data_IF_494646867800
#
_entry.id   IF_494646867800
#
_cell.length_a   1.000
_cell.length_b   1.000
_cell.length_c   1.000
_cell.angle_alpha   90.00
_cell.angle_beta   90.00
_cell.angle_gamma   90.00
#
_symmetry.space_group_name_H-M   'P 1'
#
loop_
_entity.id
_entity.type
_entity.pdbx_description
1 polymer ?
#
# COMPACT_ATOMS: atom_id res chain seq x y z
N UNK A 1 -4.43 -5.02 -24.69
CA UNK A 1 -5.83 -5.67 -24.58
C UNK A 1 -6.87 -5.17 -23.90
N UNK A 2 -7.82 -5.51 -24.11
CA UNK A 2 -9.15 -4.39 -24.00
C UNK A 2 -9.06 -5.24 -22.60
N UNK A 3 -9.10 -4.10 -21.78
CA UNK A 3 -9.33 -4.00 -20.69
C UNK A 3 -10.54 -4.37 -19.88
N UNK A 4 -11.43 -4.21 -20.59
CA UNK A 4 -13.22 -4.85 -20.29
C UNK A 4 -12.96 -6.05 -20.21
N UNK A 5 -12.10 -7.04 -20.50
CA UNK A 5 -12.16 -8.29 -20.34
C UNK A 5 -11.18 -8.86 -19.61
N UNK A 6 -10.58 -8.24 -18.82
CA UNK A 6 -9.87 -8.67 -17.27
C UNK A 6 -10.89 -8.98 -16.59
N UNK A 7 -10.82 -10.09 -15.95
CA UNK A 7 -11.29 -10.43 -14.21
C UNK A 7 -10.13 -10.17 -12.93
N UNK A 8 -10.81 -8.88 -12.09
CA UNK A 8 -10.38 -8.96 -10.93
C UNK A 8 -10.59 -9.68 -10.01
N UNK A 9 -10.19 -10.45 -8.82
CA UNK A 9 -10.55 -10.80 -7.99
C UNK A 9 -9.91 -10.20 -6.92
N UNK A 10 -10.21 -9.65 -5.52
CA UNK A 10 -9.46 -9.22 -4.15
C UNK A 10 -10.71 -9.76 -3.37
N UNK A 11 -10.09 -9.47 -1.83
CA UNK A 11 -11.23 -9.23 -0.60
C UNK A 11 -11.13 -8.10 0.38
N UNK A 12 -12.01 -7.86 0.45
CA UNK A 12 -12.31 -6.96 1.67
C UNK A 12 -13.21 -5.49 0.99
N UNK A 13 -14.49 -5.11 1.99
CA UNK A 13 -14.97 -4.06 1.86
C UNK A 13 -14.92 -2.92 2.97
N UNK A 14 -14.04 -3.02 3.61
CA UNK A 14 -14.01 -2.56 4.86
C UNK A 14 -13.72 -0.87 4.26
N UNK A 15 -13.12 -0.36 5.08
CA UNK A 15 -12.01 1.26 5.33
C UNK A 15 -11.76 1.76 3.87
N UNK A 16 -10.49 0.68 3.71
CA UNK A 16 -9.16 0.87 2.99
C UNK A 16 -9.51 0.06 1.67
N UNK A 17 -9.91 -1.29 1.89
CA UNK A 17 -10.16 -2.16 0.76
C UNK A 17 -11.33 -1.99 0.13
N UNK A 18 -12.50 -1.04 0.55
CA UNK A 18 -13.65 -0.48 -0.40
C UNK A 18 -13.43 0.25 -1.63
N UNK A 19 -12.17 1.03 -1.74
CA UNK A 19 -11.18 1.53 -2.87
C UNK A 19 -11.85 0.69 -3.86
N UNK A 20 -10.84 -0.29 -3.79
CA UNK A 20 -10.60 -1.63 -5.02
C UNK A 20 -11.62 -1.71 -6.45
N UNK A 21 -13.54 -1.88 -5.58
CA UNK A 21 -14.13 -2.45 -7.04
C UNK A 21 -14.03 -1.06 -7.56
N UNK A 22 -13.98 0.32 -6.98
CA UNK A 22 -13.99 1.59 -7.91
C UNK A 22 -13.12 1.63 -8.26
N UNK A 23 -11.79 1.56 -8.22
CA UNK A 23 -10.56 2.04 -8.76
C UNK A 23 -10.72 0.57 -9.80
N UNK A 24 -10.94 -0.49 -9.89
CA UNK A 24 -11.62 -1.70 -11.10
C UNK A 24 -12.35 -1.27 -11.70
N UNK A 25 -13.49 0.22 -11.82
CA UNK A 25 -14.70 0.21 -12.70
C UNK A 25 -13.86 1.71 -13.18
N UNK A 26 -12.96 2.58 -12.56
CA UNK A 26 -12.16 3.44 -13.03
C UNK A 26 -11.56 2.78 -14.16
N UNK A 27 -10.69 1.34 -13.71
CA UNK A 27 -9.69 1.32 -14.72
C UNK A 27 -10.23 0.34 -15.91
N UNK A 28 -11.62 0.36 -16.04
CA UNK A 28 -12.17 -0.36 -16.81
C UNK A 28 -12.59 -1.95 -16.48
N UNK A 29 -12.28 -2.43 -15.36
CA UNK A 29 -11.73 -4.18 -15.44
C UNK A 29 -13.08 -4.38 -14.85
N UNK A 30 -13.66 -5.42 -14.92
CA UNK A 30 -14.64 -6.62 -14.41
C UNK A 30 -13.88 -7.18 -12.80
N UNK A 31 -14.63 -6.76 -11.98
CA UNK A 31 -14.43 -7.38 -10.28
C UNK A 31 -15.06 -8.10 -9.83
N UNK A 32 -14.67 -8.78 -8.88
CA UNK A 32 -15.28 -9.67 -7.98
C UNK A 32 -14.65 -9.38 -6.76
N UNK A 33 -15.06 -8.83 -5.59
CA UNK A 33 -14.62 -8.19 -4.24
C UNK A 33 -15.48 -9.35 -2.84
N UNK A 34 -14.95 -10.14 -2.43
CA UNK A 34 -15.14 -10.87 -1.56
C UNK A 34 -15.48 -10.26 -0.09
N UNK A 35 -16.41 -10.10 0.53
CA UNK A 35 -16.82 -9.37 1.99
C UNK A 35 -17.43 -10.31 2.63
N UNK A 36 -18.11 -10.75 3.91
CA UNK A 36 -18.46 -11.64 4.73
C UNK A 36 -19.81 -10.90 5.37
N UNK A 37 -18.82 -9.45 5.75
CA UNK A 37 -19.77 -8.50 5.90
C UNK A 37 -21.07 -8.27 5.49
N UNK A 38 -22.53 -8.06 5.70
CA UNK A 38 -23.34 -7.62 5.09
C UNK A 38 -23.19 -6.10 4.70
N UNK A 39 -23.11 -5.69 6.17
CA UNK A 39 -23.21 -4.40 6.30
C UNK A 39 -22.16 -3.53 5.54
N UNK A 40 -21.09 -3.91 5.41
CA UNK A 40 -20.10 -3.58 4.93
C UNK A 40 -19.74 -3.72 2.85
N UNK A 41 -20.63 -4.52 2.75
CA UNK A 41 -21.23 -4.83 1.44
C UNK A 41 -22.02 -4.00 0.70
N UNK A 42 -23.24 -4.21 1.48
CA UNK A 42 -24.19 -3.08 1.53
C UNK A 42 -24.07 -1.66 1.37
N UNK A 43 -23.20 -1.43 2.01
CA UNK A 43 -22.73 0.37 2.58
C UNK A 43 -22.12 1.00 0.96
N UNK A 44 -21.67 -0.35 0.92
CA UNK A 44 -20.68 0.03 -0.57
C UNK A 44 -21.13 0.01 -1.99
N UNK A 45 -22.38 -0.74 -1.96
CA UNK A 45 -23.60 -0.38 -3.24
C UNK A 45 -23.96 0.73 -2.41
N UNK A 46 -24.79 1.28 -1.77
CA UNK A 46 -25.50 3.06 -1.33
C UNK A 46 -24.65 3.61 -1.95
N UNK A 47 -23.35 3.81 -1.59
CA UNK A 47 -21.84 4.70 -1.87
C UNK A 47 -21.83 4.87 -3.67
N UNK A 48 -22.09 3.57 -4.20
CA UNK A 48 -21.91 3.84 -5.77
C UNK A 48 -20.21 3.37 -5.84
N UNK A 49 -19.90 2.29 -4.98
CA UNK A 49 -18.16 1.65 -5.32
C UNK A 49 -18.88 0.65 -5.28
N UNK A 50 -19.47 -0.38 -5.59
CA UNK A 50 -20.28 -1.30 -5.43
C UNK A 50 -21.35 -1.51 -6.81
N UNK A 51 -21.48 -2.01 -7.71
CA UNK A 51 -22.22 -2.03 -9.12
C UNK A 51 -23.63 -2.78 -8.17
N UNK A 52 -23.21 -4.48 -7.87
CA UNK A 52 -24.18 -5.40 -7.55
C UNK A 52 -23.33 -6.41 -6.30
N UNK A 53 -24.60 -6.40 -5.33
CA UNK A 53 -24.53 -7.76 -3.97
C UNK A 53 -24.77 -8.94 -4.19
N UNK A 54 -24.11 -10.07 -4.67
CA UNK A 54 -24.44 -11.01 -4.85
C UNK A 54 -24.52 -12.63 -3.87
N UNK A 55 -25.03 -13.02 -3.45
CA UNK A 55 -24.84 -14.32 -1.95
C UNK A 55 -24.16 -15.16 -2.47
N UNK A 56 -24.86 -15.83 -3.59
CA UNK A 56 -24.64 -17.15 -4.36
C UNK A 56 -23.13 -17.04 -5.51
N UNK A 57 -21.81 -17.99 -5.05
CA UNK A 57 -21.07 -17.97 -5.97
C UNK A 57 -21.10 -18.27 -6.87
N UNK A 58 -21.88 -19.48 -7.44
CA UNK A 58 -21.92 -19.57 -9.57
C UNK A 58 -22.15 -18.53 -10.03
N UNK A 59 -23.49 -17.32 -9.09
CA UNK A 59 -24.40 -16.65 -9.73
C UNK A 59 -23.42 -15.58 -9.96
N UNK A 60 -22.70 -14.67 -8.61
CA UNK A 60 -21.70 -13.86 -8.74
C UNK A 60 -20.15 -14.25 -10.07
N UNK A 61 -20.08 -15.73 -9.90
CA UNK A 61 -18.78 -16.07 -11.31
C UNK A 61 -19.64 -15.60 -12.74
N UNK A 62 -20.56 -15.93 -12.67
CA UNK A 62 -21.78 -16.38 -14.19
C UNK A 62 -21.84 -15.06 -14.61
N UNK A 63 -22.30 -13.80 -13.76
CA UNK A 63 -22.36 -12.89 -13.61
C UNK A 63 -21.22 -12.36 -14.66
N UNK A 64 -19.90 -12.23 -13.74
CA UNK A 64 -19.11 -11.70 -13.94
C UNK A 64 -18.49 -12.27 -15.19
N UNK A 65 -18.41 -13.23 -15.81
CA UNK A 65 -18.32 -13.85 -17.13
C UNK A 65 -19.19 -13.10 -18.39
N UNK A 66 -20.73 -13.18 -17.55
CA UNK A 66 -21.56 -12.47 -18.40
C UNK A 66 -20.79 -10.89 -19.25
N UNK A 67 -20.61 -10.28 -17.92
CA UNK A 67 -20.08 -8.53 -17.88
C UNK A 67 -19.16 -8.67 -19.28
N UNK A 68 -17.63 -9.28 -18.76
CA UNK A 68 -16.87 -10.15 -19.51
C UNK A 68 -16.98 -10.06 -20.98
N UNK A 69 -17.82 -11.09 -21.28
CA UNK A 69 -18.14 -11.03 -22.70
C UNK A 69 -19.21 -10.41 -23.42
N UNK A 70 -19.96 -9.65 -22.81
CA UNK A 70 -20.76 -8.17 -23.22
C UNK A 70 -19.22 -6.92 -23.45
N UNK A 71 -18.47 -6.67 -23.15
CA UNK A 71 -17.56 -5.68 -22.64
C UNK A 71 -18.28 -5.02 -21.59
N UNK A 72 -18.80 -5.30 -20.71
CA UNK A 72 -19.43 -4.65 -19.77
C UNK A 72 -18.34 -3.93 -18.26
N UNK A 73 -17.98 -3.35 -17.90
CA UNK A 73 -17.02 -2.67 -16.76
C UNK A 73 -18.35 -3.26 -15.63
N UNK A 74 -18.28 -3.80 -14.76
CA UNK A 74 -19.18 -4.00 -13.85
C UNK A 74 -18.38 -4.65 -12.34
N UNK A 75 -18.58 -4.17 -10.60
CA UNK A 75 -18.32 -4.45 -9.84
C UNK A 75 -18.83 -5.42 -8.80
N UNK A 76 -18.50 -6.40 -8.67
CA UNK A 76 -19.50 -6.88 -7.87
C UNK A 76 -19.02 -7.70 -6.47
N UNK A 77 -19.97 -7.16 -5.12
CA UNK A 77 -19.50 -7.28 -3.87
C UNK A 77 -20.25 -9.07 -3.87
N UNK A 78 -19.58 -9.97 -3.48
CA UNK A 78 -19.56 -11.43 -3.16
C UNK A 78 -20.06 -11.39 -1.23
N UNK A 79 -21.36 -11.45 -1.03
CA UNK A 79 -21.55 -11.80 0.07
C UNK A 79 -21.28 -13.19 0.46
N UNK A 80 -20.00 -13.36 0.82
CA UNK A 80 -19.50 -14.61 1.53
C UNK A 80 -18.43 -14.37 1.66
N UNK A 81 -17.37 -15.69 1.88
CA UNK A 81 -15.66 -15.87 2.40
C UNK A 81 -15.31 -16.08 1.00
N UNK A 82 -14.01 -15.15 0.80
CA UNK A 82 -12.82 -15.24 0.15
C UNK A 82 -12.50 -16.50 -0.29
N UNK A 83 -12.27 -17.56 0.69
CA UNK A 83 -12.07 -18.88 0.25
C UNK A 83 -13.10 -19.70 -0.73
N UNK A 84 -14.15 -19.92 -0.07
CA UNK A 84 -14.97 -20.14 -1.46
C UNK A 84 -15.14 -19.90 -2.62
N UNK A 85 -14.63 -18.40 -2.90
CA UNK A 85 -15.20 -17.91 -3.97
C UNK A 85 -13.38 -18.37 -4.81
N UNK A 86 -12.53 -18.07 -4.04
CA UNK A 86 -10.97 -18.56 -5.07
C UNK A 86 -11.18 -20.20 -5.25
N UNK A 87 -11.84 -21.22 -4.47
CA UNK A 87 -11.78 -22.60 -4.29
C UNK A 87 -13.21 -23.03 -5.66
N UNK A 88 -14.06 -22.16 -5.84
CA UNK A 88 -14.89 -22.56 -6.68
C UNK A 88 -14.63 -21.52 -8.38
N UNK A 89 -13.89 -20.50 -8.38
CA UNK A 89 -12.94 -20.44 -9.38
C UNK A 89 -12.11 -21.02 -9.86
N UNK A 90 -11.16 -21.65 -8.84
CA UNK A 90 -10.11 -23.02 -8.90
C UNK A 90 -10.61 -24.23 -10.11
N UNK A 91 -11.73 -24.26 -9.18
CA UNK A 91 -12.91 -25.85 -9.72
C UNK A 91 -13.40 -25.77 -10.97
N UNK A 92 -13.79 -24.46 -11.38
CA UNK A 92 -14.51 -24.26 -12.80
C UNK A 92 -13.45 -24.29 -13.96
N UNK A 93 -12.27 -24.20 -13.41
CA UNK A 93 -10.83 -23.27 -13.92
C UNK A 93 -11.11 -22.27 -14.75
N UNK A 94 -12.23 -21.31 -13.95
CA UNK A 94 -12.33 -19.63 -14.68
C UNK A 94 -10.74 -19.23 -14.51
N UNK A 95 -10.71 -18.49 -16.06
CA UNK A 95 -9.32 -17.41 -16.10
C UNK A 95 -9.87 -16.59 -15.45
N UNK A 96 -8.65 -16.22 -14.36
CA UNK A 96 -8.63 -15.10 -13.90
C UNK A 96 -7.45 -14.10 -14.23
N UNK A 97 -7.38 -12.95 -14.27
CA UNK A 97 -6.04 -12.34 -15.05
C UNK A 97 -5.61 -11.81 -13.76
N UNK A 98 -6.06 -10.82 -12.52
CA UNK A 98 -5.47 -10.39 -11.34
C UNK A 98 -6.02 -10.66 -10.20
N UNK A 99 -5.42 -10.99 -9.17
CA UNK A 99 -5.70 -11.06 -8.00
C UNK A 99 -5.00 -10.42 -6.97
N UNK A 100 -5.50 -10.46 -5.79
CA UNK A 100 -5.01 -9.72 -4.65
C UNK A 100 -5.81 -10.32 -3.26
N UNK A 101 -5.33 -9.93 -1.98
CA UNK A 101 -6.08 -10.16 -1.15
C UNK A 101 -5.89 -8.64 0.15
N UNK A 102 -6.78 -8.14 0.51
CA UNK A 102 -6.57 -6.76 1.36
C UNK A 102 -7.35 -7.04 2.40
N UNK A 103 -7.53 -8.81 2.92
CA UNK A 103 -7.81 -8.84 4.34
C UNK A 103 -6.99 -8.13 5.72
N UNK A 104 -7.42 -7.68 6.58
CA UNK A 104 -6.49 -6.65 7.46
C UNK A 104 -5.59 -8.12 8.23
N UNK A 105 -4.56 -8.79 7.53
CA UNK A 105 -4.13 -10.07 8.82
C UNK A 105 -3.01 -9.36 9.61
N UNK A 106 -2.71 -7.76 9.66
CA UNK A 106 -1.50 -7.87 10.89
C UNK A 106 -2.58 -7.80 12.33
N UNK A 107 -3.88 -8.13 11.84
CA UNK A 107 -4.62 -8.86 13.26
C UNK A 107 -5.52 -9.73 13.11
N UNK A 108 -5.11 -11.05 12.66
CA UNK A 108 -5.95 -12.26 11.94
C UNK A 108 -6.80 -12.57 13.03
N UNK A 109 -6.65 -12.46 14.44
CA UNK A 109 -7.21 -13.06 15.53
C UNK A 109 -8.28 -12.68 16.09
N UNK A 110 -8.55 -11.41 15.57
CA UNK A 110 -9.49 -10.34 16.10
C UNK A 110 -9.90 -9.54 15.16
N UNK A 111 -10.74 -10.17 14.10
CA UNK A 111 -11.53 -9.54 13.37
C UNK A 111 -11.02 -9.09 11.81
N UNK A 112 -9.53 -9.52 12.13
CA UNK A 112 -8.86 -9.19 10.88
C UNK A 112 -9.06 -9.78 9.33
N UNK A 113 -9.65 -11.28 9.74
CA UNK A 113 -9.60 -12.59 9.11
C UNK A 113 -10.62 -13.36 9.53
N UNK A 114 -11.62 -14.04 8.35
CA UNK A 114 -12.58 -14.86 9.15
C UNK A 114 -12.36 -15.92 8.64
N UNK A 115 -12.73 -17.34 9.06
CA UNK A 115 -12.14 -18.75 8.57
C UNK A 115 -13.60 -18.89 7.51
N UNK A 116 -13.43 -19.90 6.98
CA UNK A 116 -14.23 -20.39 5.94
C UNK A 116 -15.02 -21.58 6.40
N UNK A 117 -16.51 -21.37 6.13
CA UNK A 117 -17.19 -22.76 7.15
C UNK A 117 -17.92 -22.77 8.32
N UNK A 118 -17.98 -21.38 8.44
CA UNK A 118 -18.76 -20.44 9.63
C UNK A 118 -19.34 -19.84 9.20
N UNK A 119 -20.42 -18.99 9.80
CA UNK A 119 -20.83 -17.66 9.30
C UNK A 119 -20.40 -16.43 10.39
N UNK A 120 -20.50 -15.21 9.51
CA UNK A 120 -19.92 -14.15 10.15
C UNK A 120 -20.55 -13.99 11.85
N UNK A 121 -21.57 -14.48 12.42
CA UNK A 121 -22.56 -13.89 13.50
C UNK A 121 -21.11 -15.30 14.58
N UNK A 122 -21.29 -16.54 13.71
CA UNK A 122 -20.64 -17.83 14.56
C UNK A 122 -19.44 -17.46 14.39
N UNK A 123 -18.28 -16.65 13.95
CA UNK A 123 -16.58 -16.12 13.94
C UNK A 123 -16.87 -15.51 14.83
N UNK A 124 -17.69 -14.47 15.22
CA UNK A 124 -17.57 -13.41 15.97
C UNK A 124 -17.69 -13.82 17.81
N UNK A 125 -18.78 -14.87 17.80
CA UNK A 125 -18.96 -15.66 18.94
C UNK A 125 -17.63 -16.24 19.54
N UNK A 126 -17.50 -17.09 18.48
CA UNK A 126 -16.09 -18.09 18.88
C UNK A 126 -14.72 -17.34 18.84
N UNK A 127 -14.54 -16.17 18.47
CA UNK A 127 -13.09 -15.52 18.07
C UNK A 127 -13.79 -14.55 20.01
N UNK A 128 -14.58 -14.54 20.55
CA UNK A 128 -14.92 -14.08 21.47
C UNK A 128 -14.59 -15.18 22.92
N UNK A 129 -14.98 -16.13 22.57
CA UNK A 129 -15.03 -17.27 23.20
C UNK A 129 -14.38 -18.61 23.32
N UNK A 130 -13.47 -18.60 22.13
CA UNK A 130 -13.37 -19.99 22.09
C UNK A 130 -12.05 -19.41 21.20
N UNK A 131 -11.11 -18.43 21.50
CA UNK A 131 -9.84 -17.74 20.41
C UNK A 131 -8.93 -18.68 19.93
N UNK A 132 -8.30 -19.99 20.77
CA UNK A 132 -7.72 -20.95 20.04
C UNK A 132 -8.69 -21.71 18.69
N UNK A 133 -9.70 -21.82 19.00
CA UNK A 133 -10.37 -22.84 18.20
C UNK A 133 -10.68 -22.02 16.90
N UNK A 134 -10.72 -20.17 16.95
CA UNK A 134 -11.00 -19.42 15.90
C UNK A 134 -9.48 -19.52 15.61
N UNK A 135 -8.12 -19.22 15.82
CA UNK A 135 -6.94 -19.17 15.06
C UNK A 135 -6.51 -20.40 14.43
N UNK A 136 -6.99 -21.73 15.03
CA UNK A 136 -6.81 -22.69 13.82
C UNK A 136 -7.50 -23.32 13.02
N UNK A 137 -8.84 -22.56 12.70
CA UNK A 137 -9.67 -22.55 11.94
C UNK A 137 -9.14 -21.25 10.59
N UNK A 138 -8.41 -20.49 11.36
CA UNK A 138 -8.26 -19.28 10.44
C UNK A 138 -7.01 -19.91 9.76
N UNK A 139 -5.84 -20.30 10.58
CA UNK A 139 -4.61 -20.89 9.65
C UNK A 139 -5.14 -21.97 8.53
N UNK A 140 -6.19 -22.69 9.11
CA UNK A 140 -6.18 -23.85 7.79
C UNK A 140 -6.86 -22.90 6.70
N UNK A 141 -7.93 -21.69 6.48
CA UNK A 141 -8.42 -21.33 6.15
C UNK A 141 -7.61 -20.79 5.16
N UNK A 142 -6.69 -19.90 5.71
CA UNK A 142 -5.25 -19.56 4.98
C UNK A 142 -4.63 -20.60 3.96
N UNK A 143 -4.54 -21.94 4.34
CA UNK A 143 -3.71 -22.55 3.60
C UNK A 143 -4.65 -22.69 2.35
N UNK A 144 -5.85 -23.41 2.52
CA UNK A 144 -7.07 -23.25 2.04
C UNK A 144 -6.91 -22.14 0.15
N UNK A 145 -6.97 -20.94 0.96
CA UNK A 145 -6.85 -19.76 0.17
C UNK A 145 -5.81 -19.80 -0.92
N UNK A 146 -4.20 -20.16 -0.22
CA UNK A 146 -3.58 -19.91 -0.86
C UNK A 146 -3.20 -21.24 -1.79
N UNK A 147 -4.20 -22.48 -1.40
CA UNK A 147 -4.08 -23.66 -2.34
C UNK A 147 -4.95 -23.31 -3.64
N UNK A 148 -5.91 -22.03 -3.38
CA UNK A 148 -6.55 -22.18 -4.31
C UNK A 148 -5.88 -20.96 -5.17
N UNK A 149 -5.22 -20.16 -4.95
CA UNK A 149 -4.60 -19.19 -5.70
C UNK A 149 -3.44 -19.38 -6.45
N UNK A 150 -2.67 -20.71 -5.43
CA UNK A 150 -1.63 -21.35 -6.57
C UNK A 150 -1.96 -21.94 -7.72
N UNK A 151 -3.09 -22.62 -7.45
CA UNK A 151 -3.71 -23.47 -8.81
C UNK A 151 -3.89 -22.20 -9.66
N UNK A 152 -4.41 -20.80 -9.23
CA UNK A 152 -5.03 -20.09 -10.26
C UNK A 152 -4.21 -19.29 -11.12
N UNK A 153 -2.76 -19.11 -9.90
CA UNK A 153 -1.43 -18.85 -10.70
C UNK A 153 -0.81 -19.51 -11.64
N UNK A 154 -1.03 -20.71 -11.36
CA UNK A 154 -0.55 -21.76 -12.36
C UNK A 154 -1.06 -21.58 -13.42
N UNK A 155 -2.11 -21.02 -13.35
CA UNK A 155 -2.86 -21.29 -15.03
C UNK A 155 -2.94 -19.66 -15.72
N UNK A 156 -1.96 -18.95 -15.21
CA UNK A 156 -1.47 -17.93 -15.31
C UNK A 156 -2.48 -16.14 -14.92
N UNK A 157 -2.61 -16.51 -13.77
CA UNK A 157 -2.87 -14.99 -12.92
C UNK A 157 -2.20 -14.66 -12.33
N UNK A 158 -2.00 -13.38 -12.44
CA UNK A 158 -1.20 -12.28 -11.58
C UNK A 158 -1.69 -12.37 -10.46
N UNK A 159 -1.42 -12.92 -9.56
CA UNK A 159 -1.37 -12.47 -8.16
C UNK A 159 -0.36 -11.52 -7.46
N UNK A 160 -0.97 -10.70 -6.17
CA UNK A 160 -0.29 -9.74 -5.84
C UNK A 160 -1.12 -9.42 -4.16
N UNK A 161 0.34 -9.81 -2.91
CA UNK A 161 -0.28 -8.98 -2.09
C UNK A 161 -0.62 -7.65 -1.38
N UNK A 162 -1.56 -7.65 -1.42
CA UNK A 162 -1.49 -5.74 -1.06
C UNK A 162 -1.33 -4.91 0.03
N UNK A 163 -0.03 -6.03 1.38
CA UNK A 163 0.91 -5.43 2.13
C UNK A 163 -0.32 -5.61 3.48
N UNK A 164 -0.69 -5.80 3.40
CA UNK A 164 -1.51 -6.38 4.63
C UNK A 164 -1.17 -7.59 5.61
N UNK A 165 0.16 -8.23 5.33
CA UNK A 165 0.55 -9.27 5.81
C UNK A 165 -0.20 -10.98 5.51
N UNK A 166 -0.90 -10.78 4.39
CA UNK A 166 -1.35 -11.55 3.62
C UNK A 166 -0.04 -12.86 3.68
N UNK A 167 0.71 -12.23 2.68
CA UNK A 167 2.03 -13.70 2.60
C UNK A 167 2.81 -14.23 4.11
N UNK A 168 2.74 -13.19 4.82
CA UNK A 168 3.58 -13.32 5.78
C UNK A 168 2.60 -14.29 7.05
N UNK A 169 1.16 -14.15 7.03
CA UNK A 169 0.23 -14.78 8.23
C UNK A 169 -0.02 -15.71 7.11
N UNK A 170 -0.09 -15.96 6.18
CA UNK A 170 -0.25 -17.38 5.28
C UNK A 170 1.19 -18.44 5.67
N UNK A 171 2.59 -18.06 5.16
CA UNK A 171 3.63 -18.65 5.82
C UNK A 171 3.53 -19.15 6.69
N UNK A 172 3.12 -18.32 7.56
CA UNK A 172 3.27 -18.46 9.05
C UNK A 172 2.35 -20.10 9.87
N UNK A 173 1.20 -19.50 8.48
CA UNK A 173 0.17 -20.80 9.25
C UNK A 173 0.47 -22.42 7.96
N UNK A 174 1.79 -22.05 7.89
CA UNK A 174 2.07 -23.35 7.10
C UNK A 174 2.08 -23.51 5.40
N UNK A 175 1.31 -22.49 4.35
CA UNK A 175 0.18 -22.71 3.50
C UNK A 175 2.12 -22.16 2.49
N UNK A 176 2.03 -22.52 1.04
CA UNK A 176 3.32 -22.88 -0.10
C UNK A 176 2.77 -21.25 -0.49
N UNK A 177 3.69 -20.22 0.37
CA UNK A 177 3.65 -19.28 -0.37
C UNK A 177 5.07 -18.29 -0.68
N UNK A 178 6.18 -19.75 -0.34
CA UNK A 178 7.69 -19.20 -1.15
C UNK A 178 7.97 -20.07 -2.11
N UNK A 179 8.81 -19.20 -2.50
CA UNK A 179 9.39 -19.52 -3.85
C UNK A 179 10.26 -20.95 -3.87
N UNK A 180 9.87 -22.12 -4.78
CA UNK A 180 10.92 -23.56 -4.53
C UNK A 180 12.76 -22.72 -4.72
N UNK A 181 12.99 -23.50 -3.93
CA UNK A 181 15.13 -22.57 -3.91
C UNK A 181 15.25 -23.71 -5.12
N UNK A 182 15.93 -23.34 -6.12
CA UNK A 182 16.51 -24.54 -7.00
C UNK A 182 17.55 -25.19 -6.02
N UNK A 183 18.08 -26.36 -6.39
CA UNK A 183 18.81 -27.39 -5.78
C UNK A 183 20.67 -26.45 -5.79
N UNK A 184 20.63 -25.58 -6.44
CA UNK A 184 21.80 -24.50 -7.00
C UNK A 184 22.13 -23.32 -5.79
N UNK A 185 20.80 -22.92 -5.27
CA UNK A 185 20.73 -21.95 -4.17
C UNK A 185 21.46 -22.06 -2.82
N UNK A 186 21.90 -23.89 -2.68
CA UNK A 186 21.81 -23.94 -1.03
C UNK A 186 23.94 -23.73 -0.55
N UNK A 187 24.35 -22.97 -1.62
CA UNK A 187 26.18 -23.21 -1.48
C UNK A 187 26.69 -21.73 -0.87
N UNK A 188 25.52 -20.82 -0.63
CA UNK A 188 26.08 -19.79 0.76
C UNK A 188 25.68 -19.87 2.10
N UNK A 189 25.08 -20.32 2.48
CA UNK A 189 25.16 -20.23 4.17
C UNK A 189 26.66 -20.55 4.56
N UNK A 190 27.55 -19.58 5.34
CA UNK A 190 28.87 -19.44 5.53
C UNK A 190 28.19 -20.38 7.15
N UNK A 191 29.36 -21.14 7.74
CA UNK A 191 29.35 -21.70 8.89
C UNK A 191 29.79 -20.57 9.63
N UNK A 192 28.89 -19.53 10.32
CA UNK A 192 29.32 -18.93 11.71
C UNK A 192 29.22 -19.41 13.12
N UNK A 193 29.60 -20.68 13.17
CA UNK A 193 29.94 -20.84 14.68
C UNK A 193 30.97 -20.48 15.40
N UNK A 194 30.26 -19.52 16.53
CA UNK A 194 30.36 -19.61 17.89
C UNK A 194 29.76 -18.37 18.54
N UNK A 195 29.36 -18.99 19.54
CA UNK A 195 29.21 -18.26 21.16
C UNK A 195 27.88 -17.25 20.89
N UNK A 196 26.70 -18.13 21.92
CA UNK A 196 26.00 -17.08 22.59
C UNK A 196 24.31 -17.61 22.85
N UNK A 197 24.25 -18.13 23.70
CA UNK A 197 22.93 -19.13 24.30
C UNK A 197 21.86 -17.95 24.43
N UNK A 198 20.66 -17.63 23.56
CA UNK A 198 19.91 -16.77 23.53
C UNK A 198 18.33 -17.56 22.25
N UNK A 199 17.78 -18.41 23.34
CA UNK A 199 16.55 -18.43 22.49
C UNK A 199 16.46 -19.35 20.91
N UNK A 200 17.21 -20.00 20.63
CA UNK A 200 17.16 -21.26 19.28
C UNK A 200 15.91 -20.83 18.53
N UNK A 201 15.21 -21.55 19.49
CA UNK A 201 13.51 -21.50 18.48
C UNK A 201 13.01 -20.24 18.07
N UNK A 202 13.30 -19.32 18.48
CA UNK A 202 12.74 -17.85 17.92
C UNK A 202 13.43 -17.37 16.67
N UNK A 203 15.15 -17.45 16.72
CA UNK A 203 16.09 -17.56 15.78
C UNK A 203 16.24 -17.95 14.80
N UNK A 204 15.88 -19.35 14.77
CA UNK A 204 15.94 -20.21 13.81
C UNK A 204 14.61 -19.99 12.74
N UNK A 205 13.30 -20.09 13.04
CA UNK A 205 12.19 -19.46 12.66
C UNK A 205 12.26 -18.18 12.12
N UNK A 206 12.79 -17.22 12.85
CA UNK A 206 13.07 -15.92 12.11
C UNK A 206 14.10 -15.94 10.96
N UNK A 207 15.09 -15.99 11.20
CA UNK A 207 16.32 -16.98 10.08
C UNK A 207 15.71 -17.32 9.11
N UNK A 208 14.49 -18.34 8.85
CA UNK A 208 14.46 -19.26 8.11
C UNK A 208 13.41 -18.59 6.71
N UNK A 209 12.64 -17.67 7.99
CA UNK A 209 11.47 -16.66 7.41
C UNK A 209 12.35 -15.45 6.40
N UNK A 210 13.52 -15.19 6.61
CA UNK A 210 13.79 -13.93 6.16
C UNK A 210 15.00 -14.26 5.11
N UNK A 211 15.17 -15.47 4.85
CA UNK A 211 16.04 -15.97 3.90
C UNK A 211 14.92 -16.40 2.74
N UNK A 212 13.68 -16.60 2.03
CA UNK A 212 13.06 -17.05 1.69
C UNK A 212 12.18 -16.11 0.98
N UNK A 213 12.19 -16.34 -0.18
CA UNK A 213 11.71 -14.87 -1.12
C UNK A 213 10.16 -15.64 -1.51
N UNK A 214 9.06 -14.72 -1.17
CA UNK A 214 7.81 -15.15 -1.59
C UNK A 214 7.76 -15.26 -3.42
N UNK A 215 6.47 -16.37 -3.33
CA UNK A 215 6.48 -16.27 -4.81
C UNK A 215 5.41 -15.31 -5.82
N UNK A 216 5.22 -14.65 -4.81
CA UNK A 216 4.43 -13.69 -4.97
C UNK A 216 4.58 -12.25 -4.97
N UNK A 217 4.22 -11.17 -5.80
CA UNK A 217 4.98 -9.69 -5.20
C UNK A 217 3.88 -9.04 -4.00
N UNK A 218 4.80 -8.27 -3.36
CA UNK A 218 3.77 -7.23 -2.64
C UNK A 218 3.53 -5.85 -3.15
N UNK A 219 2.12 -5.38 -3.42
CA UNK A 219 1.99 -4.42 -4.19
C UNK A 219 2.77 -3.32 -3.31
N UNK A 220 2.72 -2.81 -2.06
CA UNK A 220 3.56 -1.63 -1.10
C UNK A 220 4.84 -1.90 -1.83
N UNK A 221 5.42 -2.76 -1.63
CA UNK A 221 7.33 -3.35 -1.75
C UNK A 221 7.99 -3.19 -3.13
N UNK A 222 7.03 -4.45 -4.00
CA UNK A 222 7.49 -4.42 -5.06
C UNK A 222 6.66 -4.13 -6.28
N UNK A 223 5.63 -3.06 -5.99
CA UNK A 223 5.10 -2.40 -7.52
C UNK A 223 5.07 -0.98 -6.88
N UNK A 224 4.36 -0.51 -5.87
CA UNK A 224 4.32 0.95 -5.50
C UNK A 224 6.06 1.40 -4.58
N UNK A 225 6.60 0.41 -4.31
CA UNK A 225 8.19 0.62 -4.61
C UNK A 225 9.19 1.51 -5.34
N UNK A 226 9.39 0.54 -6.05
CA UNK A 226 10.26 0.75 -7.57
C UNK A 226 9.24 1.79 -8.39
N UNK A 227 7.90 2.06 -7.86
CA UNK A 227 7.21 2.71 -9.18
C UNK A 227 6.78 4.18 -8.84
N UNK A 228 7.27 4.30 -7.36
CA UNK A 228 6.28 5.95 -6.62
C UNK A 228 7.35 5.83 -5.55
N UNK A 229 7.72 4.94 -4.93
CA UNK A 229 7.98 5.69 -3.19
C UNK A 229 9.82 5.85 -3.37
N UNK A 230 10.66 4.97 -4.29
CA UNK A 230 12.15 5.16 -4.51
C UNK A 230 12.29 6.62 -5.30
N UNK A 231 11.55 7.31 -5.75
CA UNK A 231 11.53 8.25 -7.04
C UNK A 231 10.70 9.40 -6.05
N UNK A 232 10.20 9.41 -4.89
CA UNK A 232 9.99 10.47 -3.72
C UNK A 232 8.21 10.74 -3.92
N UNK A 233 7.52 10.56 -4.23
CA UNK A 233 6.04 10.18 -4.96
C UNK A 233 5.49 9.16 -3.61
N UNK A 234 4.65 10.15 -3.02
CA UNK A 234 3.91 9.18 -1.65
C UNK A 234 2.56 9.71 -1.57
N UNK A 235 1.59 9.34 -1.02
CA UNK A 235 0.34 9.48 -0.63
C UNK A 235 0.47 11.12 -0.01
N UNK A 236 -0.33 12.36 -1.31
CA UNK A 236 -0.55 13.69 -0.22
C UNK A 236 -1.63 13.98 -0.18
N UNK A 237 -2.12 13.76 1.08
CA UNK A 237 -3.75 14.43 1.40
C UNK A 237 -3.93 15.40 1.81
N UNK A 238 -4.98 16.14 1.23
CA UNK A 238 -5.66 17.43 1.98
C UNK A 238 -7.65 17.44 2.15
N UNK A 239 -7.72 18.24 3.00
CA UNK A 239 -9.07 17.95 3.42
C UNK A 239 -9.46 19.74 3.20
N UNK A 240 -10.47 20.00 2.81
CA UNK A 240 -10.85 21.15 2.83
C UNK A 240 -11.82 21.48 4.05
N UNK A 241 -11.68 22.48 4.62
CA UNK A 241 -12.45 22.33 6.34
C UNK A 241 -13.81 22.98 6.42
N UNK A 242 -13.88 23.79 5.16
CA UNK A 242 -14.90 24.45 5.03
C UNK A 242 -16.31 23.50 4.83
N UNK A 243 -15.92 22.03 4.15
CA UNK A 243 -16.97 21.15 4.03
C UNK A 243 -17.61 22.06 2.91
N UNK A 244 -16.93 22.93 2.11
CA UNK A 244 -18.08 23.19 0.84
C UNK A 244 -17.28 22.35 -0.25
N UNK A 245 -18.18 22.31 -1.55
CA UNK A 245 -17.39 21.43 -2.78
C UNK A 245 -16.65 22.45 -3.24
N UNK A 246 -17.26 23.81 -3.48
CA UNK A 246 -16.75 24.89 -4.26
C UNK A 246 -15.14 24.63 -3.53
N UNK A 247 -14.53 25.12 -2.81
CA UNK A 247 -13.45 24.73 -1.70
C UNK A 247 -12.48 23.69 -2.47
N UNK A 248 -13.11 22.31 -2.37
CA UNK A 248 -12.38 21.42 -3.04
C UNK A 248 -12.06 21.48 -4.84
N UNK A 249 -13.26 21.98 -5.43
CA UNK A 249 -13.10 22.12 -6.87
C UNK A 249 -12.19 23.27 -7.43
N UNK A 250 -11.77 24.13 -6.19
CA UNK A 250 -10.49 25.24 -6.42
C UNK A 250 -9.24 24.45 -5.83
N UNK A 251 -9.57 23.40 -5.15
CA UNK A 251 -8.08 23.05 -4.47
C UNK A 251 -7.35 22.10 -5.66
N UNK A 252 -8.37 21.11 -6.49
CA UNK A 252 -8.38 20.63 -7.43
C UNK A 252 -7.91 21.19 -8.57
N UNK A 253 -8.06 21.96 -9.13
CA UNK A 253 -7.55 22.93 -10.37
C UNK A 253 -6.38 23.57 -9.85
N UNK A 254 -5.85 24.09 -8.66
CA UNK A 254 -4.58 24.84 -8.60
C UNK A 254 -4.14 23.36 -7.93
N UNK A 255 -3.90 22.09 -7.73
CA UNK A 255 -3.07 20.92 -7.74
C UNK A 255 -2.95 19.99 -9.37
N UNK A 256 -4.06 20.34 -10.42
CA UNK A 256 -3.76 20.02 -11.42
C UNK A 256 -2.47 21.03 -12.15
N UNK A 257 -3.10 22.41 -12.34
CA UNK A 257 -1.67 23.12 -12.93
C UNK A 257 -0.77 23.45 -12.69
N UNK A 258 -0.11 22.98 -11.12
CA UNK A 258 0.82 22.91 -10.38
C UNK A 258 1.62 21.86 -11.09
N UNK A 259 0.95 20.36 -11.05
CA UNK A 259 1.08 18.99 -11.67
C UNK A 259 1.36 19.38 -13.42
N UNK A 260 0.56 20.36 -13.89
CA UNK A 260 1.16 20.58 -15.15
C UNK A 260 2.44 21.30 -16.03
N UNK A 261 2.49 22.32 -14.68
CA UNK A 261 4.08 23.03 -14.86
C UNK A 261 5.19 21.87 -14.42
N UNK A 262 5.27 21.26 -13.86
CA UNK A 262 5.99 20.35 -13.07
C UNK A 262 6.29 19.62 -14.30
N UNK A 263 5.49 19.24 -14.47
CA UNK A 263 5.40 18.09 -15.70
C UNK A 263 6.51 18.07 -17.24
N UNK A 264 6.03 19.70 -17.13
CA UNK A 264 7.09 20.42 -18.26
C UNK A 264 8.37 20.34 -18.16
N UNK A 265 8.74 20.36 -17.03
CA UNK A 265 10.40 20.30 -16.80
C UNK A 265 10.38 18.91 -16.20
N UNK A 266 10.21 17.94 -15.90
CA UNK A 266 10.38 16.41 -15.04
C UNK A 266 11.00 15.84 -16.13
N UNK A 267 11.81 15.45 -15.64
CA UNK A 267 12.61 13.84 -16.30
C UNK A 267 11.70 13.08 -16.69
N UNK A 268 11.98 12.23 -17.77
CA UNK A 268 10.61 11.41 -18.41
C UNK A 268 10.22 9.62 -17.31
N UNK A 269 11.43 9.71 -16.52
CA UNK A 269 10.97 8.77 -15.30
C UNK A 269 9.98 8.91 -14.59
N UNK A 270 9.47 10.50 -14.52
CA UNK A 270 8.65 10.59 -13.27
C UNK A 270 7.31 11.44 -13.90
N UNK A 271 7.29 12.13 -15.51
CA UNK A 271 6.61 12.70 -15.98
C UNK A 271 4.87 11.65 -15.46
N UNK A 272 5.26 10.38 -16.46
CA UNK A 272 3.48 9.65 -15.80
C UNK A 272 3.27 9.87 -14.18
N UNK A 273 4.02 10.50 -13.33
CA UNK A 273 3.11 10.25 -12.02
C UNK A 273 2.30 11.53 -12.01
N UNK A 274 3.04 12.42 -12.74
CA UNK A 274 1.73 13.64 -13.20
C UNK A 274 0.93 13.83 -13.96
N UNK A 275 0.65 12.78 -14.67
CA UNK A 275 -0.18 12.74 -15.90
C UNK A 275 -1.04 11.81 -15.23
N UNK A 276 -0.62 10.92 -14.37
CA UNK A 276 -1.87 9.91 -13.58
C UNK A 276 -2.47 10.59 -12.56
N UNK A 277 -2.23 11.88 -11.51
CA UNK A 277 -2.31 12.23 -10.97
C UNK A 277 -3.77 13.54 -11.57
N UNK A 278 -3.48 14.18 -12.94
CA UNK A 278 -3.86 14.94 -13.08
C UNK A 278 -5.44 14.11 -13.94
N UNK A 279 -5.38 13.09 -14.45
CA UNK A 279 -6.46 12.17 -14.62
C UNK A 279 -6.89 11.78 -13.94
N UNK A 280 -6.72 11.50 -12.67
CA UNK A 280 -7.16 10.98 -11.22
C UNK A 280 -7.84 12.15 -10.49
N UNK A 281 -7.48 13.16 -10.76
CA UNK A 281 -8.52 14.60 -10.35
C UNK A 281 -9.14 14.96 -11.35
N UNK A 282 -9.15 14.76 -12.53
CA UNK A 282 -10.35 15.20 -13.57
C UNK A 282 -11.01 14.30 -13.44
N UNK A 283 -11.47 13.10 -13.40
CA UNK A 283 -12.41 11.85 -12.80
C UNK A 283 -13.07 11.86 -11.65
N UNK A 284 -12.31 12.90 -10.57
CA UNK A 284 -12.63 12.65 -9.39
C UNK A 284 -14.06 12.73 -9.05
N UNK A 285 -14.95 14.09 -9.73
CA UNK A 285 -16.33 14.30 -9.82
C UNK A 285 -17.09 13.21 -10.79
N UNK A 286 -16.66 12.38 -11.84
CA UNK A 286 -17.87 11.80 -12.39
C UNK A 286 -17.31 10.60 -11.24
N UNK A 287 -16.47 10.13 -10.57
CA UNK A 287 -16.56 8.91 -10.16
C UNK A 287 -16.72 9.13 -8.60
N UNK A 288 -17.39 10.00 -8.30
CA UNK A 288 -17.85 10.39 -6.68
C UNK A 288 -16.80 10.49 -5.81
N UNK A 289 -15.82 10.43 -6.32
CA UNK A 289 -14.02 10.36 -5.08
C UNK A 289 -14.31 11.09 -3.86
N UNK A 290 -15.45 11.47 -3.07
CA UNK A 290 -15.34 12.00 -1.95
C UNK A 290 -16.61 10.91 -1.35
N UNK A 291 -15.59 11.35 0.04
CA UNK A 291 -16.50 9.96 0.96
C UNK A 291 -16.10 10.98 2.68
N UNK A 292 -17.04 11.46 2.48
CA UNK A 292 -17.07 11.54 4.10
C UNK A 292 -16.96 13.35 4.44
N UNK A 293 -15.70 13.23 3.35
CA UNK A 293 -15.33 15.16 3.70
C UNK A 293 -15.01 15.33 2.04
N UNK A 294 -14.72 16.56 1.77
CA UNK A 294 -14.37 17.66 0.54
C UNK A 294 -12.88 17.56 0.78
N UNK A 295 -12.27 16.00 0.89
CA UNK A 295 -10.75 15.56 0.70
C UNK A 295 -10.64 15.28 -0.29
N UNK A 296 -9.44 15.33 -0.58
CA UNK A 296 -8.50 14.39 -1.93
C UNK A 296 -7.42 13.69 -1.82
N UNK A 297 -6.75 12.95 -1.97
CA UNK A 297 -5.18 12.29 -1.81
C UNK A 297 -4.90 11.77 -3.68
N UNK A 298 -3.44 12.46 -3.68
CA UNK A 298 -2.65 12.15 -4.79
C UNK A 298 -1.23 12.07 -4.00
N UNK A 299 -0.51 11.08 -5.13
CA UNK A 299 0.93 10.65 -5.15
C UNK A 299 1.55 11.80 -5.67
N UNK A 300 2.35 12.28 -4.91
CA UNK A 300 3.07 13.74 -4.87
C UNK A 300 4.73 13.47 -4.23
N UNK A 301 5.38 14.25 -4.97
CA UNK A 301 6.84 14.12 -4.52
C UNK A 301 7.13 15.36 -3.44
N UNK A 302 8.56 15.82 -3.37
CA UNK A 302 8.63 17.02 -2.67
C UNK A 302 8.45 18.22 -2.96
N UNK A 303 8.70 18.52 -4.20
CA UNK A 303 8.11 19.31 -5.17
C UNK A 303 6.85 19.59 -5.07
N UNK A 304 5.84 18.56 -5.92
CA UNK A 304 4.60 18.44 -6.06
C UNK A 304 3.95 19.15 -4.49
N UNK A 305 4.18 18.59 -3.45
CA UNK A 305 4.37 18.98 -2.18
C UNK A 305 4.02 19.93 -1.56
N UNK A 306 5.18 20.72 -1.78
CA UNK A 306 5.50 22.43 -1.12
C UNK A 306 4.59 23.24 -2.21
N UNK A 307 4.85 23.12 -3.64
CA UNK A 307 4.65 24.08 -4.37
C UNK A 307 2.76 23.67 -3.78
N UNK A 308 2.29 22.55 -4.19
CA UNK A 308 0.60 22.45 -4.32
C UNK A 308 0.26 23.52 -2.92
N UNK A 309 1.01 23.25 -1.46
CA UNK A 309 0.41 23.49 -0.14
C UNK A 309 0.86 24.96 -0.15
N UNK A 310 2.02 25.50 -0.39
CA UNK A 310 1.97 26.60 -0.68
C UNK A 310 1.12 27.45 -1.75
N UNK A 311 0.45 27.18 -2.89
CA UNK A 311 -0.60 27.81 -3.14
C UNK A 311 -1.30 27.89 -2.46
N UNK A 312 -2.22 26.30 -1.87
CA UNK A 312 -3.28 26.79 -0.96
C UNK A 312 -3.51 27.55 0.31
N UNK A 313 -1.89 27.39 0.56
CA UNK A 313 -1.78 28.89 1.66
C UNK A 313 -2.02 30.06 1.22
N UNK A 314 -1.65 30.69 -0.14
CA UNK A 314 -1.82 31.49 -0.66
C UNK A 314 -3.07 32.30 -1.14
N UNK A 315 -3.85 31.01 -1.32
CA UNK A 315 -5.40 31.06 -1.94
C UNK A 315 -6.57 30.84 -0.56
N UNK A 316 -5.97 30.86 0.85
CA UNK A 316 -6.21 30.93 1.79
C UNK A 316 -6.35 32.14 1.95
N UNK A 317 -5.00 32.77 2.16
CA UNK A 317 -4.86 34.19 2.39
C UNK A 317 -5.62 35.24 1.79
N UNK A 318 -5.23 35.08 0.52
CA UNK A 318 -6.52 36.11 -0.55
C UNK A 318 -7.93 35.81 -0.34
N UNK A 319 -8.15 34.91 0.42
CA UNK A 319 -9.86 34.86 0.13
C UNK A 319 -10.13 33.25 -1.02
N UNK A 320 -9.53 33.07 -1.38
CA UNK A 320 -10.31 32.33 -2.91
C UNK A 320 -10.29 30.77 -2.15
N UNK A 321 -10.06 30.58 -1.47
CA UNK A 321 -10.17 29.20 -0.47
C UNK A 321 -10.77 30.04 0.88
N UNK A 322 -12.59 29.42 1.40
CA UNK A 322 -13.24 29.96 2.35
C UNK A 322 -12.38 29.97 3.78
N UNK A 323 -11.50 28.48 4.09
CA UNK A 323 -11.30 28.17 5.43
C UNK A 323 -9.96 27.51 5.23
N UNK A 324 -9.32 27.31 6.29
CA UNK A 324 -7.81 26.55 6.36
C UNK A 324 -8.31 25.04 5.72
N UNK A 325 -7.13 24.47 5.01
CA UNK A 325 -6.75 23.23 4.48
C UNK A 325 -5.73 22.82 5.33
N UNK A 326 -6.42 21.39 5.90
CA UNK A 326 -5.47 20.44 6.52
C UNK A 326 -4.93 19.42 5.77
N UNK A 327 -3.92 19.82 5.60
CA UNK A 327 -2.72 18.74 4.78
C UNK A 327 -2.35 17.00 5.79
N UNK A 328 -2.18 16.46 5.29
CA UNK A 328 -1.83 14.85 6.22
C UNK A 328 -1.33 13.66 4.73
N UNK A 329 -0.61 13.13 5.50
CA UNK A 329 -0.18 11.85 4.60
C UNK A 329 -0.23 10.48 5.11
N UNK A 330 -0.41 9.31 4.42
CA UNK A 330 -0.60 8.22 4.91
C UNK A 330 0.38 7.48 5.64
N UNK A 331 0.53 6.42 6.56
CA UNK A 331 1.46 5.59 6.75
C UNK A 331 2.49 4.97 5.92
N UNK A 332 1.72 4.48 4.93
CA UNK A 332 2.38 3.92 3.70
C UNK A 332 3.34 5.08 2.75
N UNK A 333 4.10 6.04 2.78
CA UNK A 333 4.69 6.78 1.87
C UNK A 333 6.04 6.66 1.93
N UNK A 334 6.86 7.69 1.21
CA UNK A 334 8.38 7.31 0.70
C UNK A 334 8.99 7.70 2.00
N UNK A 335 8.84 8.16 3.03
CA UNK A 335 9.37 8.18 4.58
C UNK A 335 9.40 7.00 4.74
N UNK A 336 8.19 5.92 4.40
CA UNK A 336 8.61 4.35 4.64
C UNK A 336 8.90 3.89 5.93
N UNK A 337 7.48 3.77 6.77
CA UNK A 337 8.14 3.39 8.53
C UNK A 337 6.81 2.45 8.60
N UNK A 338 6.68 1.16 7.92
CA UNK A 338 6.00 0.27 8.28
C UNK A 338 6.56 -0.65 8.51
N UNK A 339 7.94 -0.68 9.39
CA UNK A 339 8.55 -1.33 9.67
C UNK A 339 8.37 -2.55 10.42
N UNK A 340 8.91 -3.94 10.03
CA UNK A 340 9.95 -4.16 8.95
C UNK A 340 9.46 -4.62 7.97
N UNK A 341 7.88 -5.05 7.95
CA UNK A 341 7.18 -5.74 6.73
C UNK A 341 6.64 -4.91 5.13
N UNK A 342 6.72 -4.02 5.68
CA UNK A 342 5.90 -3.44 4.18
C UNK A 342 7.10 -2.31 3.25
N UNK A 343 6.86 -1.09 3.59
CA UNK A 343 7.76 0.27 3.34
C UNK A 343 8.87 0.01 3.06
N UNK A 344 9.64 -0.56 4.39
CA UNK A 344 10.74 -0.45 4.90
C UNK A 344 11.67 -2.11 4.63
N UNK A 345 10.70 -3.19 4.07
CA UNK A 345 11.34 -4.68 3.51
C UNK A 345 12.01 -4.62 2.53
N UNK A 346 12.20 -3.94 1.88
CA UNK A 346 13.29 -3.53 0.73
C UNK A 346 14.53 -2.56 0.72
N UNK A 347 14.72 -2.77 2.17
CA UNK A 347 16.05 -2.21 3.17
C UNK A 347 16.39 -3.54 3.29
N UNK A 348 18.23 -3.92 2.55
CA UNK A 348 18.65 -5.51 2.84
C UNK A 348 19.36 -5.19 3.61
N UNK A 349 19.72 -4.32 4.40
CA UNK A 349 21.23 -3.53 5.25
C UNK A 349 20.50 -4.22 6.79
N UNK A 350 19.88 -5.02 6.95
CA UNK A 350 19.02 -5.33 8.30
C UNK A 350 18.54 -4.14 8.94
N UNK A 351 18.72 -2.71 8.59
CA UNK A 351 17.90 -1.32 9.41
C UNK A 351 16.35 -1.95 8.90
N UNK A 352 15.78 -2.50 8.13
CA UNK A 352 14.34 -2.41 8.02
C UNK A 352 13.29 -3.29 9.35
N UNK A 353 14.42 -3.88 10.21
CA UNK A 353 13.68 -4.17 11.86
C UNK A 353 14.09 -3.03 12.93
N UNK A 354 14.45 -1.60 12.80
CA UNK A 354 14.72 -0.81 13.58
C UNK A 354 12.97 -0.16 13.35
N UNK A 355 12.54 0.76 14.89
CA UNK A 355 11.60 1.31 15.19
C UNK A 355 11.90 2.70 15.09
N UNK A 356 13.34 2.90 15.00
CA UNK A 356 13.87 4.25 15.32
C UNK A 356 13.71 5.03 13.42
N UNK A 357 13.33 4.59 12.60
CA UNK A 357 13.13 5.12 11.41
C UNK A 357 11.77 5.95 11.24
N UNK A 358 11.20 4.88 12.15
CA UNK A 358 9.53 5.88 12.67
C UNK A 358 9.73 7.04 13.36
N UNK A 359 10.72 6.82 14.48
CA UNK A 359 10.22 7.92 15.59
C UNK A 359 11.34 8.80 15.03
N UNK A 360 12.47 8.70 14.24
CA UNK A 360 13.03 9.62 13.58
C UNK A 360 12.32 10.44 12.58
N UNK A 361 11.66 9.92 12.01
CA UNK A 361 10.21 10.62 10.97
C UNK A 361 9.60 11.40 11.62
N UNK A 362 8.49 10.96 12.55
CA UNK A 362 7.60 11.73 13.36
C UNK A 362 8.77 12.73 14.29
N UNK A 363 9.71 12.61 15.01
CA UNK A 363 10.41 13.87 15.94
C UNK A 363 11.06 14.81 14.67
N UNK A 364 11.28 14.08 13.13
CA UNK A 364 11.79 15.26 12.75
C UNK A 364 10.59 16.09 11.91
N UNK A 365 9.58 15.33 11.72
CA UNK A 365 8.35 16.41 11.41
C UNK A 365 7.55 17.23 12.51
N UNK A 366 7.69 17.03 13.80
CA UNK A 366 7.69 17.48 14.87
C UNK A 366 8.46 19.04 15.03
N UNK A 367 9.86 18.74 14.64
CA UNK A 367 10.84 19.97 14.81
C UNK A 367 10.11 20.43 13.28
N UNK A 368 10.01 20.32 12.92
CA UNK A 368 9.29 21.37 11.53
C UNK A 368 8.38 21.78 11.29
N UNK A 369 7.32 21.46 12.25
CA UNK A 369 6.41 22.75 12.60
C UNK A 369 5.07 21.80 12.13
N UNK A 370 4.99 20.23 11.86
CA UNK A 370 3.40 19.55 12.03
C UNK A 370 2.80 19.97 12.62
N UNK A 371 1.46 20.17 12.75
CA UNK A 371 0.31 20.40 13.74
C UNK A 371 0.51 19.69 14.25
N UNK A 372 -0.11 18.30 13.79
CA UNK A 372 0.29 17.08 14.87
C UNK A 372 1.10 16.10 14.28
N UNK A 373 1.16 15.27 15.45
CA UNK A 373 2.45 13.46 14.67
C UNK A 373 1.42 12.48 15.38
N UNK A 374 1.38 11.28 14.79
CA UNK A 374 1.04 9.98 15.32
C UNK A 374 2.15 8.93 15.03
N UNK A 375 2.39 8.25 16.10
CA UNK A 375 3.25 7.19 15.78
C UNK A 375 2.33 5.47 16.18
N UNK A 376 2.21 4.76 15.84
CA UNK A 376 1.26 3.64 16.09
C UNK A 376 1.91 2.33 15.70
N UNK A 377 1.19 1.32 15.80
CA UNK A 377 1.50 0.01 15.59
C UNK A 377 0.48 -0.75 14.64
N UNK A 378 1.19 -1.49 14.34
CA UNK A 378 0.09 -2.29 13.10
C UNK A 378 -0.71 -1.69 12.20
N UNK A 379 -0.51 -1.16 11.18
CA UNK A 379 -1.02 -0.28 9.75
C UNK A 379 -1.79 0.16 10.50
N UNK A 380 -1.37 1.24 11.43
CA UNK A 380 -2.62 2.28 11.78
C UNK A 380 -3.78 1.61 12.97
N UNK A 381 -3.96 0.02 12.95
CA UNK A 381 -4.59 -0.14 13.93
C UNK A 381 -4.73 0.03 15.33
N UNK A 382 -3.29 0.11 16.09
CA UNK A 382 -2.95 0.12 17.39
C UNK A 382 -1.94 -0.92 18.09
N UNK A 383 -2.21 -2.10 16.72
CA UNK A 383 -1.32 -3.36 17.79
C UNK A 383 -0.87 -3.85 16.52
N UNK A 384 0.00 -4.49 17.09
CA UNK A 384 0.57 -5.13 15.72
C UNK A 384 2.27 -5.11 15.73
N UNK A 385 3.30 -5.69 14.95
CA UNK A 385 4.23 -6.54 15.21
C UNK A 385 5.38 -4.61 14.22
N UNK A 386 4.34 -4.02 13.75
CA UNK A 386 4.56 -3.09 12.02
C UNK A 386 4.54 -1.78 13.19
N UNK A 387 5.62 -1.05 13.12
CA UNK A 387 5.59 0.69 13.84
C UNK A 387 5.22 1.59 12.51
N UNK A 388 4.98 2.02 12.66
CA UNK A 388 4.71 3.26 11.05
C UNK A 388 4.26 5.11 12.14
N UNK A 389 4.33 5.84 11.57
CA UNK A 389 3.80 7.38 11.67
C UNK A 389 3.23 8.39 10.76
N UNK A 390 2.65 8.83 10.84
CA UNK A 390 1.95 10.17 10.48
C UNK A 390 2.19 11.69 10.82
N UNK A 391 1.57 12.67 9.73
CA UNK A 391 1.62 13.81 10.49
C UNK A 391 0.48 14.54 10.12
N UNK A 392 -0.18 15.09 10.56
CA UNK A 392 -1.05 16.32 9.88
C UNK A 392 -0.50 17.64 10.11
N UNK A 393 -1.35 18.73 9.01
CA UNK A 393 -0.67 20.39 9.25
C UNK A 393 -1.87 20.91 8.72
N UNK A 394 -1.85 22.02 9.29
CA UNK A 394 -2.87 22.84 9.14
C UNK A 394 -2.46 24.06 8.52
N UNK A 395 -3.02 24.74 7.06
CA UNK A 395 -2.88 25.90 6.26
C UNK A 395 -3.76 26.69 6.75
N UNK A 396 -3.40 27.89 7.06
CA UNK A 396 -4.99 29.20 7.30
C UNK A 396 -3.91 30.41 6.63
N UNK A 397 -3.57 30.40 5.90
CA UNK A 397 -3.37 31.77 4.91
C UNK A 397 -2.01 32.58 5.50
N UNK A 398 -1.51 32.17 6.71
CA UNK A 398 -0.07 32.64 7.01
C UNK A 398 1.12 32.46 6.86
N UNK A 399 2.38 33.56 7.11
CA UNK A 399 3.45 33.67 6.99
C UNK A 399 4.16 32.50 7.47
N UNK A 400 3.60 32.32 8.47
CA UNK A 400 3.95 30.66 9.42
C UNK A 400 3.73 29.30 9.11
N UNK A 401 2.70 29.54 8.55
CA UNK A 401 2.11 27.87 7.87
C UNK A 401 3.17 27.75 6.59
N UNK A 402 3.11 29.20 6.22
CA UNK A 402 4.18 28.86 4.63
C UNK A 402 5.66 28.45 5.10
N UNK A 403 6.24 28.97 5.93
CA UNK A 403 7.55 28.52 6.83
C UNK A 403 7.38 27.40 7.38
N UNK A 404 6.14 26.61 7.49
CA UNK A 404 6.26 25.68 8.28
C UNK A 404 6.57 24.57 7.37
N UNK A 405 5.22 24.50 5.97
CA UNK A 405 5.21 23.62 5.24
C UNK A 405 6.70 23.50 4.37
N UNK A 406 7.46 24.30 4.16
CA UNK A 406 8.64 24.47 3.18
C UNK A 406 9.18 23.55 4.24
N UNK A 407 9.29 23.59 4.77
CA UNK A 407 10.83 23.08 6.11
C UNK A 407 10.14 21.52 6.21
N UNK A 408 9.24 21.11 6.86
CA UNK A 408 8.47 20.01 6.69
C UNK A 408 8.48 18.92 5.57
N UNK A 409 7.75 19.16 4.58
CA UNK A 409 7.33 18.83 3.56
C UNK A 409 8.40 18.59 2.68
N UNK A 410 9.74 19.54 2.60
CA UNK A 410 11.24 18.70 1.87
C UNK A 410 11.43 17.89 3.21
N UNK A 411 11.56 18.05 4.41
CA UNK A 411 12.26 16.96 5.20
C UNK A 411 11.44 15.44 5.26
N UNK A 412 10.50 15.17 5.51
CA UNK A 412 9.30 14.43 5.07
C UNK A 412 9.96 13.11 4.27
N UNK A 413 9.44 14.24 2.61
CA UNK A 413 9.74 13.28 1.66
C UNK A 413 11.12 12.80 1.55
N UNK A 414 12.46 13.44 1.52
CA UNK A 414 13.78 13.53 1.63
C UNK A 414 14.82 12.62 2.37
N UNK A 415 14.09 12.55 3.56
CA UNK A 415 14.39 11.51 4.97
C UNK A 415 13.90 9.98 3.99
N UNK A 416 12.80 9.87 3.67
CA UNK A 416 12.59 8.60 3.04
C UNK A 416 13.01 8.14 1.90
N UNK A 417 13.67 9.16 0.81
CA UNK A 417 14.16 9.19 -0.35
C UNK A 417 15.56 9.11 0.51
N UNK A 418 16.41 9.71 1.34
CA UNK A 418 17.78 9.16 1.89
C UNK A 418 17.78 7.72 2.07
N UNK A 419 17.56 6.92 3.20
CA UNK A 419 17.50 6.26 3.43
C UNK A 419 16.97 4.79 2.12
N UNK A 420 15.91 4.87 0.95
CA UNK A 420 16.10 4.62 0.06
C UNK A 420 17.02 4.29 -0.94
N UNK A 421 18.24 5.46 -1.07
CA UNK A 421 19.31 5.82 -1.38
C UNK A 421 20.79 5.23 -0.68
N UNK A 422 20.50 4.56 0.08
CA UNK A 422 21.44 4.07 1.53
C UNK A 422 21.05 2.33 1.22
N UNK A 423 19.67 2.29 0.76
CA UNK A 423 19.43 0.68 0.41
C UNK A 423 20.17 0.38 -0.98
N UNK A 424 20.67 1.25 -1.55
CA UNK A 424 20.89 1.08 -3.26
C UNK A 424 19.81 1.26 -4.02
N UNK A 425 18.25 1.69 -3.72
CA UNK A 425 17.34 1.86 -4.79
C UNK A 425 17.65 2.70 -5.82
N UNK A 426 17.71 1.96 -7.00
CA UNK A 426 18.24 3.00 -8.10
C UNK A 426 17.27 4.12 -8.35
N UNK A 427 16.27 4.92 -8.27
CA UNK A 427 15.08 5.75 -8.24
C UNK A 427 15.37 6.15 -7.04
N UNK A 428 15.63 5.80 -5.85
CA UNK A 428 16.21 6.71 -4.99
C UNK A 428 17.51 7.19 -4.99
N UNK A 429 17.95 6.82 -6.03
CA UNK A 429 19.93 7.73 -5.80
C UNK A 429 19.39 8.40 -6.58
N UNK A 430 18.31 8.13 -7.76
CA UNK A 430 18.24 9.26 -8.57
C UNK A 430 17.45 10.70 -8.00
N UNK A 431 16.49 10.52 -7.41
CA UNK A 431 15.54 11.28 -7.09
C UNK A 431 16.30 12.12 -5.44
N UNK A 432 17.67 11.47 -5.02
CA UNK A 432 18.50 12.43 -4.10
C UNK A 432 19.43 13.10 -4.52
N UNK A 433 19.86 12.74 -6.05
CA UNK A 433 20.91 13.56 -6.58
C UNK A 433 19.97 14.67 -6.92
N UNK A 434 18.95 14.74 -7.55
CA UNK A 434 18.13 15.21 -8.30
C UNK A 434 17.66 16.33 -6.64
N UNK A 435 17.03 15.70 -6.13
CA UNK A 435 16.83 16.82 -4.79
C UNK A 435 17.70 18.03 -4.39
N UNK A 436 19.22 17.44 -3.86
CA UNK A 436 20.23 18.33 -3.86
C UNK A 436 20.74 19.25 -5.23
N UNK A 437 19.97 19.17 -6.21
CA UNK A 437 20.44 19.97 -7.34
C UNK A 437 19.05 21.14 -7.33
N UNK A 438 17.74 20.85 -6.99
CA UNK A 438 16.96 21.70 -6.90
C UNK A 438 17.19 22.00 -5.83
N UNK A 439 17.76 22.02 -4.00
CA UNK A 439 17.92 22.76 -3.19
C UNK A 439 19.67 22.52 -2.90
N UNK A 440 20.41 23.64 -3.23
CA UNK A 440 21.50 23.21 -3.56
C UNK A 440 22.56 23.47 -1.68
N UNK A 441 21.42 23.64 -0.50
CA UNK A 441 21.95 23.49 0.76
C UNK A 441 22.15 22.42 1.51
N UNK A 442 20.82 21.47 0.45
CA UNK A 442 20.54 20.14 1.07
C UNK A 442 21.98 19.43 0.79
N UNK A 443 22.37 18.85 1.61
CA UNK A 443 23.90 17.79 1.63
C UNK A 443 23.42 16.13 2.07
N UNK A 444 23.18 15.34 1.61
CA UNK A 444 22.67 14.11 1.94
C UNK A 444 24.32 13.37 1.34
N UNK A 445 24.88 12.43 1.83
CA UNK A 445 25.67 11.45 1.64
C UNK A 445 24.78 10.37 0.90
N UNK A 446 25.39 9.80 -0.48
CA UNK A 446 24.86 8.34 -0.88
C UNK A 446 25.78 7.18 -1.24
N UNK A 447 25.36 6.23 -1.15
CA UNK A 447 26.55 4.89 -1.22
C UNK A 447 27.52 4.83 -2.56
N UNK A 448 28.52 4.54 -1.98
CA UNK A 448 29.13 4.75 -3.24
C UNK A 448 28.58 3.06 -3.92
N UNK A 449 28.62 3.20 -5.31
CA UNK A 449 28.36 1.70 -5.89
C UNK A 449 29.69 0.92 -6.28
N UNK A 450 29.47 -0.39 -5.83
CA UNK A 450 30.60 -1.02 -6.42
C UNK A 450 29.96 -2.36 -7.54
N UNK A 451 30.77 -2.86 -7.93
CA UNK A 451 30.19 -3.68 -9.19
C UNK A 451 30.18 -5.07 -8.32
N UNK A 452 28.78 -5.78 -8.89
CA UNK A 452 28.95 -6.83 -8.37
C UNK A 452 29.66 -8.19 -8.44
N UNK A 453 30.46 -8.06 -8.99
CA UNK A 453 31.82 -8.80 -9.07
C UNK A 453 33.23 -8.19 -8.12
N UNK A 454 33.46 -7.33 -7.66
CA UNK A 454 34.31 -6.75 -7.31
C UNK A 454 35.00 -7.91 -6.63
N UNK A 455 34.48 -8.81 -5.24
CA UNK A 455 35.10 -9.30 -4.96
C UNK A 455 35.38 -10.99 -5.55
N UNK A 456 34.41 -11.00 -6.47
CA UNK A 456 35.18 -12.48 -7.12
C UNK A 456 36.47 -12.81 -7.32
N UNK A 457 36.78 -13.85 -6.94
CA UNK A 457 38.05 -14.65 -6.89
C UNK A 457 38.97 -13.90 -5.93
N UNK A 458 38.46 -12.64 -4.99
CA UNK A 458 39.32 -12.37 -3.86
C UNK A 458 39.27 -13.68 -2.84
N UNK A 459 38.02 -14.11 -2.57
CA UNK A 459 38.43 -15.37 -1.62
C UNK A 459 38.37 -17.18 -2.76
N UNK A 460 39.25 -17.40 -3.80
CA UNK A 460 39.18 -18.52 -4.27
C UNK A 460 40.36 -18.67 -3.69
N UNK A 461 40.42 -19.80 -2.53
CA UNK A 461 41.58 -20.46 -2.22
C UNK A 461 42.47 -20.94 -3.81
N UNK A 462 43.81 -20.64 -3.92
CA UNK A 462 44.92 -21.03 -4.95
C UNK A 462 45.33 -22.65 -4.34
#
# INVERSE_FOLDING_TARGET
>A
MDKKKLLFITAGLGGMSGAQPKAANIAGVVSITAEINPKAAYKRQEQGWVDEVIEEVDKCIDKAIECQQNNKVHSIAFLGNIVDLWERLAERNIKVDLGSDQTSLHNPWAGGYYPVGISYEEANEMMAHEPEKFKELVKKSLCRQVAAINKLADNGMYFFDYGNAFLLESGRAGADVFEVQSAECKVQNFENKEQGTRNKDYQEKTENNIAQKYRYPSYVQDIMGPMCFDYGFGPFRWVCTSGKPEDLDKSDKIAMSILEEIATHSPDEIQQQMRDNIQWIEGAKANNLVVGSQARILYADAEGRIKIAKTFNDAIKSGEISAPIVLGRDHHDVSGTDSPFRETSNIYDGSSFTADMAIQNVIGDSFRGATWVSIHNGGGVGWGEVINGGFGMLLDGSEESEKRLKMMLLWDVNNGISRRSWARNEGAIFAIKRAMEEYPDMKVTVPNLVEENVLDGIFEEK
#
